data_IF_006509074624
#
_entry.id   IF_006509074624
#
_cell.length_a   1.000
_cell.length_b   1.000
_cell.length_c   1.000
_cell.angle_alpha   90.00
_cell.angle_beta   90.00
_cell.angle_gamma   90.00
#
_symmetry.space_group_name_H-M   'P 1'
#
loop_
_entity.id
_entity.type
_entity.pdbx_description
1 polymer ?
#
# COMPACT_ATOMS: atom_id res chain seq x y z
N UNK A 1 -32.03 -47.44 11.41
CA UNK A 1 -31.81 -46.67 10.81
C UNK A 1 -30.78 -45.21 10.54
N UNK A 2 -29.29 -45.40 10.58
CA UNK A 2 -28.51 -44.34 11.27
C UNK A 2 -28.86 -43.68 9.85
N UNK A 3 -29.13 -42.07 10.10
CA UNK A 3 -28.86 -40.96 9.48
C UNK A 3 -27.45 -40.46 9.30
N UNK A 4 -26.66 -41.06 8.58
CA UNK A 4 -25.05 -40.75 8.53
C UNK A 4 -25.06 -39.00 8.01
N UNK A 5 -25.30 -37.99 8.81
CA UNK A 5 -24.75 -36.94 8.33
C UNK A 5 -23.14 -36.85 8.24
N UNK A 6 -23.04 -36.97 6.97
CA UNK A 6 -22.04 -36.51 7.07
C UNK A 6 -21.99 -34.79 7.00
N UNK A 7 -21.88 -34.63 7.98
CA UNK A 7 -21.02 -33.34 8.11
C UNK A 7 -19.65 -33.03 6.97
N UNK A 8 -20.35 -32.71 5.80
CA UNK A 8 -19.42 -32.38 4.85
C UNK A 8 -18.50 -31.48 5.09
N UNK A 9 -17.84 -31.33 5.98
CA UNK A 9 -16.82 -30.67 6.38
C UNK A 9 -16.28 -29.72 5.08
N UNK A 10 -16.70 -28.49 5.20
CA UNK A 10 -17.23 -27.61 4.20
C UNK A 10 -15.94 -27.28 4.76
N UNK A 11 -14.20 -27.60 4.38
CA UNK A 11 -13.03 -26.62 4.39
C UNK A 11 -13.28 -25.37 3.20
N UNK A 12 -13.58 -23.95 4.08
CA UNK A 12 -14.10 -23.43 3.55
C UNK A 12 -12.68 -22.65 3.33
N UNK A 13 -12.21 -22.94 2.67
CA UNK A 13 -10.74 -22.88 2.01
C UNK A 13 -10.96 -21.03 1.92
N UNK A 14 -11.11 -20.29 2.51
CA UNK A 14 -11.12 -18.90 2.50
C UNK A 14 -9.48 -18.62 1.99
N UNK A 15 -9.63 -19.18 0.92
CA UNK A 15 -7.88 -18.99 0.39
C UNK A 15 -7.51 -17.10 0.40
N UNK A 16 -7.64 -16.67 1.43
CA UNK A 16 -7.39 -15.46 1.62
C UNK A 16 -5.51 -15.11 0.62
N UNK A 17 -5.06 -15.71 0.32
CA UNK A 17 -3.33 -15.71 -0.25
C UNK A 17 -3.76 -15.61 -1.80
N UNK A 18 -5.18 -15.31 -2.66
CA UNK A 18 -5.00 -14.91 -3.71
C UNK A 18 -4.34 -13.47 -4.43
N UNK A 19 -4.74 -13.04 -3.75
CA UNK A 19 -4.06 -11.46 -3.59
C UNK A 19 -2.82 -11.52 -3.49
N UNK A 20 -1.37 -11.45 -3.71
CA UNK A 20 -0.18 -11.18 -3.17
C UNK A 20 -0.39 -9.57 -2.71
N UNK A 21 -0.24 -8.87 -1.51
CA UNK A 21 -0.34 -7.96 -1.37
C UNK A 21 1.05 -7.18 -2.13
N UNK A 22 1.84 -6.64 -2.80
CA UNK A 22 3.10 -6.62 -3.55
C UNK A 22 2.85 -5.60 -4.10
N UNK A 23 4.00 -4.78 -4.20
CA UNK A 23 5.05 -3.62 -4.95
C UNK A 23 5.93 -4.18 -5.56
N UNK A 24 5.99 -3.51 -6.63
CA UNK A 24 6.68 -3.86 -7.83
C UNK A 24 7.10 -2.84 -8.96
N UNK A 25 8.41 -2.93 -8.50
CA UNK A 25 9.55 -1.50 -9.72
C UNK A 25 8.83 -1.73 -11.23
N UNK A 26 9.07 -0.79 -11.87
CA UNK A 26 9.04 -0.95 -13.54
C UNK A 26 9.56 -1.88 -14.25
N UNK A 27 10.07 -2.82 -13.70
CA UNK A 27 10.76 -4.37 -14.22
C UNK A 27 9.81 -5.53 -13.90
N UNK A 28 8.51 -5.11 -13.29
CA UNK A 28 7.81 -5.90 -12.37
C UNK A 28 8.47 -7.17 -11.15
N UNK A 29 9.99 -6.57 -10.99
CA UNK A 29 10.52 -7.57 -9.53
C UNK A 29 9.90 -6.52 -8.41
N UNK A 30 9.47 -7.88 -7.14
CA UNK A 30 8.75 -7.07 -6.63
C UNK A 30 9.72 -6.51 -4.88
N UNK A 31 9.99 -5.28 -4.69
CA UNK A 31 10.33 -4.71 -3.83
C UNK A 31 9.83 -4.77 -2.46
N UNK A 32 8.81 -4.92 -2.28
CA UNK A 32 8.10 -5.35 -1.27
C UNK A 32 6.49 -5.49 -1.01
N UNK A 33 6.38 -5.69 0.47
CA UNK A 33 4.88 -6.16 0.81
C UNK A 33 4.11 -5.06 1.76
N UNK A 34 2.42 -4.74 1.38
CA UNK A 34 2.28 -4.29 2.45
C UNK A 34 0.98 -5.58 2.69
N UNK A 35 0.79 -5.95 4.08
CA UNK A 35 -0.39 -7.01 4.98
C UNK A 35 -0.39 -6.32 5.52
N UNK A 36 -2.19 -6.26 6.07
CA UNK A 36 -2.72 -5.74 7.06
C UNK A 36 -1.95 -4.93 7.68
N UNK A 37 -1.79 -4.06 7.06
CA UNK A 37 -1.09 -2.20 7.55
C UNK A 37 0.64 -2.99 7.79
N UNK A 38 1.08 -3.94 7.69
CA UNK A 38 2.59 -4.05 8.00
C UNK A 38 3.04 -3.97 6.61
N UNK A 39 4.50 -3.39 6.38
CA UNK A 39 5.32 -2.78 5.57
C UNK A 39 5.93 -3.68 5.41
N UNK A 40 6.80 -4.65 4.21
CA UNK A 40 7.91 -5.57 4.45
C UNK A 40 8.68 -5.25 3.18
N UNK A 41 10.16 -5.51 3.45
CA UNK A 41 10.99 -5.85 2.43
C UNK A 41 11.02 -6.71 1.60
N UNK A 42 10.87 -6.89 0.42
CA UNK A 42 10.91 -8.23 -0.95
C UNK A 42 11.90 -9.45 0.32
N UNK A 43 12.69 -9.31 1.23
CA UNK A 43 13.06 -10.76 1.70
C UNK A 43 11.96 -11.09 3.12
N UNK A 44 10.95 -9.74 3.23
CA UNK A 44 9.85 -9.81 4.47
C UNK A 44 9.96 -9.47 5.77
N UNK A 45 11.33 -8.89 5.71
CA UNK A 45 11.54 -7.77 6.90
C UNK A 45 10.52 -6.60 7.19
N UNK A 46 9.97 -6.39 8.27
CA UNK A 46 9.17 -5.68 8.46
C UNK A 46 10.23 -4.21 8.59
N UNK A 47 9.39 -3.56 7.43
CA UNK A 47 10.27 -1.89 7.31
C UNK A 47 9.55 -0.98 8.07
N UNK A 48 7.66 -0.84 8.53
CA UNK A 48 6.93 0.02 8.92
C UNK A 48 5.94 -0.45 8.89
N UNK A 49 4.93 0.42 9.30
CA UNK A 49 3.54 0.15 9.15
C UNK A 49 2.76 1.31 9.31
N UNK A 50 1.74 1.09 8.13
CA UNK A 50 0.25 2.28 7.78
C UNK A 50 -0.98 1.87 8.52
N UNK A 51 -0.73 2.50 9.00
CA UNK A 51 -2.46 1.91 10.06
C UNK A 51 -3.20 3.18 10.75
N UNK A 52 -4.29 2.89 10.81
CA UNK A 52 -5.27 4.24 11.66
C UNK A 52 -4.71 5.89 11.41
N UNK A 53 -4.81 5.99 9.96
CA UNK A 53 -4.19 7.30 9.92
C UNK A 53 -2.90 7.88 9.63
N UNK A 54 -1.55 6.86 10.12
CA UNK A 54 -0.68 6.82 10.69
C UNK A 54 0.45 5.77 9.88
N UNK A 55 1.77 6.57 9.66
CA UNK A 55 2.75 5.60 8.83
C UNK A 55 3.94 5.57 10.08
N UNK A 56 4.09 4.39 10.22
CA UNK A 56 5.27 4.24 11.15
C UNK A 56 6.44 3.39 10.62
N UNK A 57 7.56 3.93 11.63
CA UNK A 57 8.98 3.30 11.04
C UNK A 57 8.89 1.67 11.71
N UNK A 58 9.74 0.41 11.23
CA UNK A 58 9.63 -0.44 11.93
C UNK A 58 10.06 -0.82 13.62
N UNK A 59 10.58 0.82 14.40
CA UNK A 59 10.50 0.67 15.84
C UNK A 59 8.95 1.07 16.35
N UNK A 60 8.27 1.19 15.31
CA UNK A 60 6.75 1.82 15.65
C UNK A 60 6.43 3.71 15.94
N UNK A 61 7.87 4.01 15.59
CA UNK A 61 7.49 6.04 15.73
C UNK A 61 7.22 6.01 14.65
N UNK A 62 6.17 6.96 15.08
CA UNK A 62 5.34 7.74 13.79
C UNK A 62 6.12 8.75 12.85
N UNK A 63 6.10 8.56 11.60
CA UNK A 63 6.56 9.16 10.87
C UNK A 63 6.02 10.05 9.78
N UNK A 64 4.70 9.99 9.95
CA UNK A 64 4.11 10.59 9.35
C UNK A 64 2.26 10.06 9.72
N UNK A 65 1.51 11.03 8.66
CA UNK A 65 0.29 10.65 9.13
C UNK A 65 -0.85 11.21 7.70
N UNK A 66 -1.29 10.28 7.03
CA UNK A 66 -2.50 10.83 6.49
C UNK A 66 -4.18 10.71 6.47
N UNK A 67 -4.59 11.41 6.09
CA UNK A 67 -6.30 11.75 6.47
C UNK A 67 -7.08 11.55 5.24
N UNK A 68 -8.15 12.15 4.90
CA UNK A 68 -8.81 12.30 3.67
C UNK A 68 -8.15 12.37 2.05
N UNK A 69 -7.19 13.23 1.66
CA UNK A 69 -6.35 13.68 0.64
C UNK A 69 -5.29 14.30 1.21
N UNK A 70 -4.54 14.00 2.55
CA UNK A 70 -3.55 15.32 2.74
C UNK A 70 -2.44 13.83 3.59
N UNK A 71 -1.06 14.16 2.90
CA UNK A 71 -0.86 13.47 3.56
C UNK A 71 0.79 14.57 4.52
N UNK A 72 0.96 14.34 5.84
CA UNK A 72 2.04 15.23 6.46
C UNK A 72 3.16 14.14 7.26
N UNK A 73 4.09 15.19 7.41
CA UNK A 73 4.90 14.71 8.22
C UNK A 73 5.05 14.33 9.69
N UNK A 74 6.02 13.94 10.49
CA UNK A 74 5.58 13.64 11.90
C UNK A 74 5.58 14.73 12.62
N UNK A 75 5.83 16.25 12.06
CA UNK A 75 5.49 17.40 12.41
C UNK A 75 4.50 17.84 12.47
N UNK A 76 3.55 17.43 11.35
CA UNK A 76 2.06 17.70 11.09
C UNK A 76 2.35 18.38 9.71
N UNK A 77 3.28 18.99 9.24
CA UNK A 77 3.28 19.66 8.14
C UNK A 77 3.07 18.94 6.65
N UNK A 78 1.97 19.33 6.11
CA UNK A 78 1.53 18.74 4.57
C UNK A 78 2.71 18.68 3.84
N UNK A 79 3.27 17.15 3.20
CA UNK A 79 3.77 16.82 2.36
C UNK A 79 3.81 16.79 0.69
N UNK A 80 2.40 16.19 0.70
CA UNK A 80 1.62 16.11 -0.74
C UNK A 80 0.18 15.87 -0.52
N UNK A 81 -0.16 15.51 -1.18
CA UNK A 81 -1.76 15.34 -1.44
C UNK A 81 -2.07 14.53 -2.32
N UNK A 82 -3.32 13.29 -2.17
CA UNK A 82 -3.68 12.19 -2.89
C UNK A 82 -4.88 12.44 -3.35
N UNK A 83 -5.65 12.47 -4.38
CA UNK A 83 -7.09 12.81 -4.71
C UNK A 83 -7.36 12.40 -6.18
N UNK A 84 -8.65 11.86 -6.31
CA UNK A 84 -8.71 11.39 -7.97
C UNK A 84 -7.65 10.74 -8.90
N UNK A 85 -6.93 10.03 -8.16
CA UNK A 85 -6.39 8.99 -8.89
C UNK A 85 -4.64 9.76 -9.09
N UNK A 86 -4.48 11.15 -8.55
CA UNK A 86 -3.21 12.28 -8.60
C UNK A 86 -2.52 12.36 -7.25
N UNK A 87 -1.20 12.21 -7.62
CA UNK A 87 -0.30 12.55 -6.20
C UNK A 87 0.17 13.82 -6.66
N UNK A 88 0.28 14.41 -5.29
CA UNK A 88 0.37 15.99 -5.10
C UNK A 88 1.63 16.71 -4.55
N UNK A 89 2.43 17.03 -4.90
CA UNK A 89 3.34 17.78 -3.80
C UNK A 89 2.60 18.55 -3.40
N UNK A 90 3.39 19.53 -2.32
CA UNK A 90 3.20 20.24 -1.02
C UNK A 90 2.35 21.62 -1.55
N UNK A 91 2.60 22.04 -2.94
CA UNK A 91 2.29 23.27 -3.48
C UNK A 91 1.49 22.91 -4.24
N UNK A 92 0.16 21.95 -4.27
CA UNK A 92 -0.35 21.32 -5.43
C UNK A 92 -0.05 21.08 -6.89
N UNK A 93 1.05 20.70 -6.89
CA UNK A 93 1.56 20.31 -8.30
C UNK A 93 1.24 18.83 -8.57
N UNK A 94 0.68 18.27 -9.62
CA UNK A 94 0.70 17.29 -9.60
C UNK A 94 1.95 16.33 -9.96
N UNK A 95 2.61 15.21 -9.54
CA UNK A 95 3.95 14.42 -9.58
C UNK A 95 3.66 13.27 -10.01
N UNK A 96 2.76 12.34 -9.77
CA UNK A 96 2.56 11.30 -9.98
C UNK A 96 1.09 10.95 -10.46
N UNK A 97 0.56 9.87 -11.22
CA UNK A 97 -0.26 9.06 -11.58
C UNK A 97 -0.40 7.72 -10.82
N UNK A 98 -1.69 7.33 -9.85
CA UNK A 98 -1.70 6.20 -9.51
C UNK A 98 -3.44 5.80 -9.91
N UNK A 99 -3.39 4.64 -10.76
CA UNK A 99 -4.72 4.15 -10.92
C UNK A 99 -4.44 2.59 -11.45
N UNK A 100 -5.43 1.52 -11.84
CA UNK A 100 -5.56 0.07 -12.12
C UNK A 100 -4.00 -0.34 -11.81
N UNK A 101 -3.62 -0.10 -10.55
CA UNK A 101 -2.79 -1.06 -10.53
C UNK A 101 -1.12 -0.56 -11.02
N UNK A 102 -1.25 0.61 -11.68
CA UNK A 102 -0.11 1.56 -12.04
C UNK A 102 0.09 2.66 -11.04
N UNK A 103 1.44 3.03 -11.26
CA UNK A 103 2.19 4.38 -10.83
C UNK A 103 2.80 4.54 -11.63
N UNK A 104 2.28 5.89 -12.45
CA UNK A 104 3.16 6.38 -13.53
C UNK A 104 3.53 8.03 -12.83
N UNK A 105 4.38 8.74 -14.03
CA UNK A 105 5.11 9.89 -13.59
C UNK A 105 4.29 10.77 -14.65
N UNK A 106 4.29 12.34 -14.07
CA UNK A 106 3.36 13.26 -14.96
C UNK A 106 3.56 13.27 -16.09
N UNK A 107 4.53 12.47 -17.13
CA UNK A 107 5.14 12.20 -18.13
C UNK A 107 4.39 10.72 -19.09
N UNK A 108 3.82 9.94 -17.92
CA UNK A 108 2.92 8.84 -18.04
C UNK A 108 3.93 7.45 -18.47
N UNK A 109 5.49 8.19 -17.92
CA UNK A 109 6.14 6.50 -17.90
C UNK A 109 5.87 5.89 -16.54
N UNK A 110 6.12 4.66 -16.84
CA UNK A 110 5.48 3.83 -15.36
C UNK A 110 6.97 3.69 -14.80
N UNK A 111 6.13 3.94 -13.67
CA UNK A 111 7.62 3.64 -12.33
C UNK A 111 7.05 2.90 -11.35
N UNK A 112 5.99 1.72 -11.40
CA UNK A 112 6.24 0.40 -10.61
C UNK A 112 4.33 0.09 -10.86
N UNK A 113 4.36 -0.79 -10.19
CA UNK A 113 2.96 -1.67 -9.48
C UNK A 113 2.34 -2.15 -8.74
N UNK A 114 1.43 -1.80 -8.29
CA UNK A 114 1.20 -2.59 -7.14
C UNK A 114 -0.22 -3.52 -7.20
N UNK A 115 -0.17 -4.80 -6.17
CA UNK A 115 -1.35 -5.48 -6.74
C UNK A 115 -1.96 -6.30 -5.25
N UNK A 116 -3.52 -6.29 -4.79
CA UNK A 116 -3.99 -6.37 -3.64
C UNK A 116 -3.40 -5.43 -2.39
N UNK A 117 -3.12 -4.26 -2.69
CA UNK A 117 -2.76 -3.22 -2.22
C UNK A 117 -3.39 -2.11 -2.36
N UNK A 118 -4.13 -1.20 -1.41
CA UNK A 118 -4.86 0.09 -1.37
C UNK A 118 -3.78 0.94 -1.87
N UNK A 119 -4.61 2.01 -2.85
CA UNK A 119 -4.00 3.09 -3.49
C UNK A 119 -3.57 3.97 -2.70
N UNK A 120 -3.69 4.33 -2.01
CA UNK A 120 -3.39 5.28 -0.61
C UNK A 120 -2.02 4.54 0.04
N UNK A 121 -1.72 3.59 0.52
CA UNK A 121 -0.96 2.49 0.64
C UNK A 121 0.08 2.74 -0.50
N UNK A 122 -0.15 2.37 -1.87
CA UNK A 122 1.07 2.81 -3.00
C UNK A 122 1.65 4.18 -2.64
N UNK A 123 0.83 4.49 -2.55
CA UNK A 123 0.81 6.05 -3.14
C UNK A 123 2.48 6.40 -1.55
N UNK A 124 1.45 5.96 -0.29
CA UNK A 124 2.41 6.55 0.65
C UNK A 124 3.99 5.68 1.02
N UNK A 125 3.91 4.50 -0.25
CA UNK A 125 5.12 3.83 0.25
C UNK A 125 5.83 4.30 -0.99
N UNK A 126 5.53 4.59 -2.32
CA UNK A 126 6.11 4.92 -3.70
C UNK A 126 6.77 6.56 -3.55
N UNK A 127 6.05 7.33 -2.86
CA UNK A 127 6.27 8.49 -2.91
C UNK A 127 6.38 9.57 -1.68
N UNK A 128 6.56 8.76 -0.14
CA UNK A 128 6.32 9.41 0.91
C UNK A 128 7.14 8.57 1.53
N UNK A 129 7.41 7.47 1.74
CA UNK A 129 8.02 7.04 3.41
C UNK A 129 9.00 5.92 2.67
N UNK A 130 8.54 5.06 1.93
CA UNK A 130 9.16 3.74 1.95
C UNK A 130 10.48 3.12 0.75
N UNK A 131 10.49 4.68 -0.08
CA UNK A 131 10.83 4.44 -1.51
C UNK A 131 12.00 4.90 -1.93
#
# INVERSE_FOLDING_TARGET
>A
MKNIIIASLILVFTSNSLFAQRLKNSSSSTIGYIESGRVKSSNGATIGYIQDGRVKNSSGTTIGYFDTNRIRNSSGTTIGYFEDNRVKNASSSIIWYVEDGIVKSSSGSTFGYFEGVRRIEAVLYFFFFFY
#
